data_IF_322775117051
#
_entry.id   IF_322775117051
#
_cell.length_a   1.000
_cell.length_b   1.000
_cell.length_c   1.000
_cell.angle_alpha   90.00
_cell.angle_beta   90.00
_cell.angle_gamma   90.00
#
_symmetry.space_group_name_H-M   'P 1'
#
loop_
_entity.id
_entity.type
_entity.pdbx_description
1 polymer ?
#
# COMPACT_ATOMS: atom_id res chain seq x y z
N UNK A 1 -13.70 -13.51 10.65
CA UNK A 1 -13.26 -13.33 9.11
C UNK A 1 -13.97 -14.67 7.73
N UNK A 2 -15.24 -13.96 7.62
CA UNK A 2 -16.04 -14.13 6.65
C UNK A 2 -15.49 -13.55 5.35
N UNK A 3 -15.60 -14.30 4.25
CA UNK A 3 -14.92 -13.60 2.95
C UNK A 3 -15.98 -12.13 2.62
N UNK A 4 -17.02 -11.86 2.72
CA UNK A 4 -17.22 -10.37 3.41
C UNK A 4 -15.80 -9.82 3.97
N UNK A 5 -15.98 -9.97 4.99
CA UNK A 5 -15.20 -9.30 6.38
C UNK A 5 -13.42 -9.22 5.78
N UNK A 6 -13.12 -10.20 5.05
CA UNK A 6 -11.69 -9.89 4.27
C UNK A 6 -11.83 -8.79 2.87
N UNK A 7 -12.95 -9.19 2.39
CA UNK A 7 -13.19 -7.78 1.23
C UNK A 7 -13.40 -6.48 1.71
N UNK A 8 -14.21 -5.98 2.26
CA UNK A 8 -14.24 -4.82 3.50
C UNK A 8 -12.66 -4.53 3.96
N UNK A 9 -12.05 -5.52 4.61
CA UNK A 9 -10.82 -4.81 5.33
C UNK A 9 -9.73 -5.23 3.83
N UNK A 10 -9.59 -5.62 2.89
CA UNK A 10 -8.66 -5.22 1.31
C UNK A 10 -8.83 -4.30 1.40
N UNK A 11 -10.48 -3.49 1.30
CA UNK A 11 -10.85 -2.18 0.53
C UNK A 11 -10.07 -1.25 1.36
N UNK A 12 -10.32 -0.94 2.83
CA UNK A 12 -9.78 -0.21 3.80
C UNK A 12 -8.53 -0.37 3.91
N UNK A 13 -7.84 -1.62 3.63
CA UNK A 13 -6.06 -1.37 3.37
C UNK A 13 -5.60 -0.76 2.07
N UNK A 14 -6.41 -0.54 1.05
CA UNK A 14 -6.02 -0.12 -0.16
C UNK A 14 -6.13 1.51 0.03
N UNK A 15 -7.15 2.04 0.38
CA UNK A 15 -7.68 3.31 0.63
C UNK A 15 -6.47 3.68 1.66
N UNK A 16 -5.91 3.08 2.60
CA UNK A 16 -5.45 3.86 3.81
C UNK A 16 -3.60 3.86 2.82
N UNK A 17 -3.35 2.71 2.08
CA UNK A 17 -2.13 2.72 1.01
C UNK A 17 -2.20 3.86 0.57
N UNK A 18 -3.35 4.06 -0.37
CA UNK A 18 -3.45 5.74 -1.17
C UNK A 18 -2.89 6.95 -0.41
N UNK A 19 -3.50 7.05 0.55
CA UNK A 19 -3.38 7.99 1.22
C UNK A 19 -1.78 8.30 2.31
N UNK A 20 -1.29 7.00 2.69
CA UNK A 20 0.06 6.82 2.91
C UNK A 20 1.16 7.28 1.69
N UNK A 21 0.45 7.02 1.01
CA UNK A 21 1.67 7.59 -0.84
C UNK A 21 1.71 8.69 -1.13
N UNK A 22 0.29 9.26 -1.30
CA UNK A 22 0.10 10.56 -1.28
C UNK A 22 1.08 11.60 -0.10
N UNK A 23 1.11 11.07 1.10
CA UNK A 23 1.52 12.06 1.95
C UNK A 23 3.20 11.39 2.09
N UNK A 24 3.63 10.97 1.43
CA UNK A 24 5.03 10.14 1.30
C UNK A 24 5.73 11.09 0.19
N UNK A 25 4.90 11.06 -1.01
CA UNK A 25 4.96 11.90 -2.16
C UNK A 25 4.78 13.59 -1.64
N UNK A 26 4.03 13.98 -0.86
CA UNK A 26 4.27 15.40 -0.05
C UNK A 26 5.40 15.42 0.42
N UNK A 27 5.64 14.44 1.47
CA UNK A 27 7.02 14.94 2.47
C UNK A 27 8.09 14.69 1.99
N UNK A 28 8.14 14.02 1.13
CA UNK A 28 9.82 13.26 0.55
C UNK A 28 9.81 13.23 -1.05
N UNK A 29 8.95 14.32 -1.40
CA UNK A 29 9.03 14.35 -3.52
C UNK A 29 8.99 13.24 -3.81
N UNK A 30 8.49 13.37 -6.00
CA UNK A 30 8.45 12.16 -6.02
C UNK A 30 6.59 11.80 -6.64
N UNK A 31 6.62 11.11 -7.43
CA UNK A 31 4.85 10.47 -7.36
C UNK A 31 4.58 9.54 -6.19
N UNK A 32 2.99 9.09 -5.91
CA UNK A 32 2.72 8.21 -5.23
C UNK A 32 2.73 7.23 -5.60
N UNK A 33 2.99 6.59 -6.94
CA UNK A 33 3.11 5.66 -6.96
C UNK A 33 4.54 4.89 -7.00
N UNK A 34 5.56 5.73 -6.32
CA UNK A 34 7.01 5.03 -6.09
C UNK A 34 7.19 4.81 -5.28
N UNK A 35 6.37 5.12 -4.43
CA UNK A 35 5.77 4.39 -3.01
C UNK A 35 5.10 3.44 -2.61
N UNK A 36 4.36 2.50 -3.73
CA UNK A 36 3.89 1.38 -3.98
C UNK A 36 4.80 0.23 -3.92
N UNK A 37 3.99 -0.63 -2.42
CA UNK A 37 4.45 -2.39 -2.44
C UNK A 37 4.86 -2.56 -3.24
N UNK A 38 6.41 -3.11 -3.26
CA UNK A 38 6.91 -3.83 -4.54
C UNK A 38 6.96 -5.42 -3.80
N UNK A 39 6.66 -6.86 -4.69
CA UNK A 39 7.03 -7.87 -4.16
C UNK A 39 8.72 -7.45 -3.69
N UNK A 40 9.20 -8.21 -2.36
CA UNK A 40 10.66 -8.02 -2.67
C UNK A 40 10.63 -9.57 -2.49
N UNK A 41 11.77 -9.62 -3.93
CA UNK A 41 12.43 -11.32 -4.06
C UNK A 41 12.36 -12.03 -2.66
N UNK A 42 12.03 -12.98 -1.62
CA UNK A 42 12.60 -13.42 -0.65
C UNK A 42 14.15 -13.55 -0.72
N UNK A 43 14.80 -12.97 0.16
CA UNK A 43 16.11 -12.51 0.23
C UNK A 43 16.93 -14.02 0.32
N UNK A 44 17.24 -14.26 -1.26
CA UNK A 44 18.11 -15.58 -1.32
C UNK A 44 19.54 -14.97 -1.25
N UNK A 45 20.28 -15.18 -0.12
CA UNK A 45 22.11 -15.44 -0.09
C UNK A 45 22.02 -16.16 -1.51
#
# INVERSE_FOLDING_TARGET
MTDEEMEEFEEAMDEQAEELREALAEDLGGDPEDYRKRPVADGGE
#
